data_IF_266931050762
#
_entry.id   IF_266931050762
#
_cell.length_a   1.000
_cell.length_b   1.000
_cell.length_c   1.000
_cell.angle_alpha   90.00
_cell.angle_beta   90.00
_cell.angle_gamma   90.00
#
_symmetry.space_group_name_H-M   'P 1'
#
loop_
_entity.id
_entity.type
_entity.pdbx_description
1 polymer ?
#
# COMPACT_ATOMS: atom_id res chain seq x y z
N UNK A 1 -19.19 17.77 0.61
CA UNK A 1 -18.93 16.85 0.02
C UNK A 1 -17.93 16.31 0.24
N UNK A 2 -18.16 14.19 0.35
CA UNK A 2 -17.03 13.78 0.57
C UNK A 2 -15.92 13.68 -0.77
N UNK A 3 -14.62 13.35 -0.05
CA UNK A 3 -13.80 13.34 -1.12
C UNK A 3 -13.44 12.61 -2.19
N UNK A 4 -13.28 12.77 -3.19
CA UNK A 4 -13.33 11.72 -4.27
C UNK A 4 -12.24 11.37 -4.42
N UNK A 5 -11.30 10.40 -3.68
CA UNK A 5 -10.26 10.30 -3.94
C UNK A 5 -10.09 9.32 -5.25
N UNK A 6 -10.47 9.09 -6.35
CA UNK A 6 -10.61 8.30 -7.43
C UNK A 6 -10.03 9.84 -8.72
N UNK A 7 -11.12 11.15 -8.50
CA UNK A 7 -10.57 11.97 -9.19
C UNK A 7 -9.18 12.79 -8.76
N UNK A 8 -9.09 12.68 -7.70
CA UNK A 8 -7.45 13.15 -6.87
C UNK A 8 -6.82 12.41 -7.07
N UNK A 9 -6.52 11.26 -7.17
CA UNK A 9 -5.08 10.09 -7.91
C UNK A 9 -5.46 10.47 -9.06
N UNK A 10 -6.12 10.84 -10.02
CA UNK A 10 -5.48 10.71 -11.39
C UNK A 10 -5.06 12.29 -11.37
N UNK A 11 -5.66 13.39 -10.81
CA UNK A 11 -4.70 14.51 -10.99
C UNK A 11 -3.57 14.36 -10.57
N UNK A 12 -2.90 13.48 -9.31
CA UNK A 12 -1.64 13.38 -8.78
C UNK A 12 -0.85 12.92 -10.02
N UNK A 13 -1.08 11.92 -10.70
CA UNK A 13 -0.52 11.25 -11.21
C UNK A 13 0.10 12.20 -12.70
N UNK A 14 -0.56 13.26 -13.09
CA UNK A 14 -0.17 13.83 -14.20
C UNK A 14 0.69 14.69 -14.20
N UNK A 15 1.20 15.08 -13.01
CA UNK A 15 2.47 15.76 -12.27
C UNK A 15 3.57 15.05 -12.71
N UNK A 16 4.98 15.68 -12.67
CA UNK A 16 6.11 15.53 -12.66
C UNK A 16 6.48 15.20 -11.00
N UNK A 17 6.73 13.58 -10.45
CA UNK A 17 6.86 13.38 -9.21
C UNK A 17 8.36 14.68 -8.82
N UNK A 18 7.64 15.15 -7.83
CA UNK A 18 8.86 16.34 -6.74
C UNK A 18 9.51 15.31 -5.85
N UNK A 19 10.44 15.11 -5.74
CA UNK A 19 11.26 14.02 -4.53
C UNK A 19 12.09 13.08 -5.32
N UNK A 20 12.47 12.82 -4.43
CA UNK A 20 13.43 11.15 -4.81
C UNK A 20 12.41 10.26 -4.76
N UNK A 21 12.11 9.46 -5.79
CA UNK A 21 11.21 8.41 -6.35
C UNK A 21 11.74 7.16 -5.53
N UNK A 22 10.76 6.52 -4.68
CA UNK A 22 11.44 4.84 -4.36
C UNK A 22 12.16 4.55 -6.08
N UNK A 23 13.21 3.99 -5.32
CA UNK A 23 14.04 3.01 -6.58
C UNK A 23 13.27 2.03 -6.79
N UNK A 24 13.61 1.76 -8.40
CA UNK A 24 12.54 0.57 -9.05
C UNK A 24 12.99 -1.05 -8.86
N UNK A 25 14.14 -0.86 -8.25
CA UNK A 25 14.84 -2.09 -8.21
C UNK A 25 14.80 -3.37 -6.62
N UNK A 26 13.49 -2.53 -5.62
CA UNK A 26 13.33 -3.64 -4.80
C UNK A 26 11.63 -2.64 -4.24
N UNK A 27 11.04 -3.33 -3.69
CA UNK A 27 9.90 -3.33 -3.22
C UNK A 27 9.70 -2.24 -2.67
N UNK A 28 9.37 -1.40 -2.16
CA UNK A 28 9.36 -0.09 -1.11
C UNK A 28 8.14 -0.09 0.21
N UNK A 29 7.85 -0.16 0.85
CA UNK A 29 6.29 -0.12 2.04
C UNK A 29 6.30 1.29 2.19
N UNK A 30 6.76 2.05 1.86
CA UNK A 30 6.31 3.26 2.60
C UNK A 30 7.57 4.69 2.42
N UNK A 31 7.46 6.01 2.96
CA UNK A 31 8.39 6.68 2.47
C UNK A 31 9.10 6.48 3.57
N UNK A 32 10.19 6.77 3.70
CA UNK A 32 11.98 6.88 4.55
C UNK A 32 11.98 5.46 5.88
N UNK A 33 11.24 4.83 5.27
CA UNK A 33 11.78 3.35 5.71
C UNK A 33 12.34 2.51 4.71
N UNK A 34 12.75 1.48 5.57
CA UNK A 34 13.65 0.00 5.02
C UNK A 34 12.21 -0.23 4.05
N UNK A 35 13.10 -1.13 2.70
CA UNK A 35 12.35 -2.10 2.13
C UNK A 35 12.51 -3.28 1.55
N UNK A 36 12.02 -3.83 0.92
CA UNK A 36 12.32 -5.56 0.69
C UNK A 36 13.45 -6.13 1.26
N UNK A 37 14.30 -5.72 0.04
CA UNK A 37 16.22 -5.84 0.74
C UNK A 37 16.47 -5.53 1.98
N UNK A 38 15.74 -5.00 3.01
CA UNK A 38 15.83 -5.53 4.74
C UNK A 38 14.94 -5.87 5.11
N UNK A 39 13.74 -5.79 4.92
CA UNK A 39 12.38 -6.59 5.63
C UNK A 39 12.23 -8.16 5.59
N UNK A 40 12.28 -8.42 3.86
CA UNK A 40 12.46 -9.71 3.21
C UNK A 40 10.91 -10.21 3.33
N UNK A 41 10.14 -10.20 3.30
CA UNK A 41 8.76 -10.25 3.25
C UNK A 41 8.29 -10.94 2.58
N UNK A 42 9.04 -10.74 1.19
CA UNK A 42 7.83 -11.53 -0.01
C UNK A 42 8.85 -12.84 -0.44
N UNK A 43 10.16 -13.06 -0.27
CA UNK A 43 10.53 -14.11 -0.49
C UNK A 43 10.90 -13.87 -2.02
N UNK A 44 11.30 -14.63 -2.56
CA UNK A 44 11.55 -14.84 -3.73
C UNK A 44 10.33 -14.88 -4.65
N UNK A 45 10.38 -14.00 -6.08
CA UNK A 45 9.01 -13.55 -6.45
C UNK A 45 9.27 -14.31 -8.18
N UNK A 46 10.51 -14.60 -8.09
CA UNK A 46 10.73 -15.39 -9.56
C UNK A 46 9.86 -16.57 -10.02
N UNK A 47 9.15 -16.14 -11.38
CA UNK A 47 8.07 -17.53 -11.94
C UNK A 47 6.96 -17.05 -10.87
N UNK A 48 6.98 -16.19 -9.85
CA UNK A 48 5.48 -16.36 -9.05
C UNK A 48 4.58 -15.04 -10.06
N UNK A 49 3.15 -15.36 -9.82
CA UNK A 49 2.17 -14.21 -9.51
C UNK A 49 2.02 -13.77 -8.84
N UNK A 50 2.18 -12.56 -9.44
CA UNK A 50 2.20 -11.57 -7.91
C UNK A 50 1.22 -10.47 -8.06
N UNK A 51 0.01 -10.62 -7.23
CA UNK A 51 -0.74 -8.79 -7.68
C UNK A 51 -0.51 -7.85 -6.91
N UNK A 52 -0.35 -6.94 -6.96
CA UNK A 52 -0.38 -5.51 -6.60
C UNK A 52 -1.68 -4.75 -6.01
N UNK A 53 -2.09 -4.55 -5.29
CA UNK A 53 -3.52 -3.82 -4.76
C UNK A 53 -2.86 -2.31 -4.67
N UNK A 54 -3.12 -1.54 -5.43
CA UNK A 54 -3.15 -0.05 -5.86
C UNK A 54 -2.03 0.35 -5.94
N UNK A 55 -1.54 -0.21 -7.52
CA UNK A 55 -0.49 -0.28 -8.08
C UNK A 55 0.63 1.27 -8.69
N UNK A 56 -0.75 2.47 -8.35
CA UNK A 56 0.32 3.73 -8.15
C UNK A 56 0.60 3.79 -9.57
N UNK A 57 1.84 4.72 -9.60
CA UNK A 57 2.88 4.98 -10.80
C UNK A 57 3.73 3.19 -11.21
N UNK A 58 3.35 2.48 -10.56
CA UNK A 58 3.88 1.01 -10.74
C UNK A 58 5.42 1.08 -10.06
N UNK A 59 6.38 1.35 -9.39
CA UNK A 59 7.36 1.43 -8.82
C UNK A 59 7.80 0.09 -8.65
N UNK A 60 6.48 -0.47 -7.53
CA UNK A 60 7.20 -2.01 -6.69
C UNK A 60 6.43 -2.59 -8.03
N UNK A 61 5.42 -2.44 -9.09
CA UNK A 61 4.83 -3.17 -9.88
C UNK A 61 6.36 -3.42 -10.51
N UNK A 62 6.66 -2.82 -11.22
CA UNK A 62 8.30 -3.01 -12.17
C UNK A 62 9.14 -3.68 -11.95
N UNK A 63 9.26 -3.30 -9.82
CA UNK A 63 10.29 -4.05 -9.04
C UNK A 63 10.54 -5.68 -9.58
N UNK A 64 9.09 -5.81 -8.84
CA UNK A 64 8.23 -7.27 -8.72
C UNK A 64 9.02 -8.04 -10.42
N UNK A 65 8.69 -7.38 -11.81
CA UNK A 65 8.35 -7.62 -12.97
C UNK A 65 10.45 -8.01 -13.17
N UNK A 66 11.04 -6.63 -12.58
CA UNK A 66 12.55 -7.18 -12.92
C UNK A 66 12.84 -8.42 -12.36
N UNK A 67 12.49 -8.56 -11.03
CA UNK A 67 12.58 -9.63 -10.59
C UNK A 67 12.05 -10.98 -10.86
N UNK A 68 11.85 -11.34 -12.04
CA UNK A 68 11.32 -12.66 -12.65
C UNK A 68 9.82 -12.72 -12.86
N UNK A 69 8.57 -12.08 -11.71
CA UNK A 69 7.16 -12.29 -11.47
C UNK A 69 6.98 -11.87 -12.64
N UNK A 70 5.27 -12.63 -12.82
CA UNK A 70 4.44 -12.24 -13.78
C UNK A 70 3.28 -11.08 -12.78
N UNK A 71 3.95 -9.53 -12.82
CA UNK A 71 3.27 -8.84 -12.43
C UNK A 71 2.27 -8.53 -12.83
N UNK A 72 1.56 -8.62 -11.93
CA UNK A 72 -0.28 -7.97 -12.19
C UNK A 72 -0.48 -7.12 -11.27
N UNK A 73 -1.29 -5.66 -11.42
CA UNK A 73 -1.23 -4.50 -11.01
C UNK A 73 -2.49 -3.90 -11.14
N UNK A 74 -3.64 -3.96 -9.72
CA UNK A 74 -5.04 -3.40 -9.75
C UNK A 74 -4.91 -1.38 -9.60
N UNK A 75 -5.69 -0.83 -9.98
CA UNK A 75 -5.76 0.56 -9.65
C UNK A 75 -7.16 1.09 -10.14
N UNK A 76 -7.96 2.06 -9.33
CA UNK A 76 -9.08 2.52 -9.73
C UNK A 76 -8.58 3.97 -10.57
N UNK A 77 -7.47 4.42 -10.50
CA UNK A 77 -7.06 5.63 -11.46
C UNK A 77 -6.61 5.13 -12.38
N UNK A 78 -7.38 5.16 -13.74
CA UNK A 78 -6.83 5.23 -15.06
C UNK A 78 -5.59 5.81 -15.41
N UNK A 79 -5.17 7.23 -15.08
CA UNK A 79 -4.06 7.90 -15.03
C UNK A 79 -2.71 6.81 -14.38
N UNK A 80 -3.16 6.75 -13.40
CA UNK A 80 -2.00 5.85 -12.51
C UNK A 80 -1.61 5.10 -13.54
N UNK A 81 -2.43 4.06 -13.97
CA UNK A 81 -2.34 3.11 -14.80
C UNK A 81 -1.64 3.08 -16.48
N UNK A 82 -1.76 4.37 -16.49
CA UNK A 82 -0.91 4.92 -17.80
C UNK A 82 0.34 5.01 -17.15
N UNK A 83 0.92 5.80 -16.30
CA UNK A 83 1.92 5.90 -15.58
C UNK A 83 2.57 4.68 -15.49
N UNK A 84 1.98 3.50 -14.92
CA UNK A 84 2.70 2.04 -15.24
C UNK A 84 2.79 1.54 -16.46
N UNK A 85 2.51 1.92 -17.18
CA UNK A 85 2.63 1.59 -18.85
C UNK A 85 4.01 1.84 -19.16
N UNK A 86 3.99 3.75 -19.34
CA UNK A 86 5.20 3.88 -19.68
C UNK A 86 6.43 3.82 -18.51
N UNK A 87 6.23 3.48 -17.23
CA UNK A 87 7.44 2.94 -16.75
C UNK A 87 7.94 1.46 -17.21
N UNK A 88 7.05 0.84 -17.47
CA UNK A 88 7.19 -0.66 -17.89
C UNK A 88 7.64 -0.63 -19.32
N UNK A 89 7.37 -0.38 -19.78
CA UNK A 89 7.97 0.45 -21.41
C UNK A 89 9.12 0.78 -21.48
N UNK A 90 9.54 2.12 -20.52
CA UNK A 90 10.71 2.38 -19.89
C UNK A 90 12.01 1.47 -19.99
N UNK A 91 11.44 0.65 -18.78
CA UNK A 91 12.34 -0.35 -18.20
C UNK A 91 12.51 -1.92 -18.65
N UNK A 92 11.52 -1.81 -20.16
CA UNK A 92 11.72 -3.04 -20.76
C UNK A 92 10.90 -4.34 -19.93
N UNK A 93 10.17 -3.64 -19.04
CA UNK A 93 9.64 -4.86 -18.69
C UNK A 93 7.91 -5.40 -19.25
N UNK A 94 7.40 -6.55 -18.72
CA UNK A 94 6.03 -6.51 -18.90
C UNK A 94 5.11 -6.67 -17.46
N UNK A 95 3.95 -6.24 -17.59
CA UNK A 95 2.90 -6.09 -16.32
C UNK A 95 1.72 -6.14 -17.27
N UNK A 96 0.49 -6.99 -16.04
CA UNK A 96 -0.60 -7.04 -16.35
C UNK A 96 -1.10 -6.38 -15.75
N UNK A 97 -2.49 -5.21 -15.97
CA UNK A 97 -3.01 -4.33 -15.63
C UNK A 97 -4.65 -4.54 -15.70
N UNK A 98 -5.18 -3.88 -14.41
CA UNK A 98 -6.44 -3.81 -14.48
C UNK A 98 -7.20 -2.56 -13.76
N UNK A 99 -8.02 -1.89 -14.22
CA UNK A 99 -9.07 -1.09 -13.63
C UNK A 99 -10.29 -1.12 -12.68
N UNK A 100 -9.85 -0.65 -11.42
CA UNK A 100 -11.41 -1.35 -10.20
C UNK A 100 -10.82 -1.10 -8.67
N UNK A 101 -11.75 -1.46 -8.43
CA UNK A 101 -12.15 -1.14 -7.21
C UNK A 101 -10.74 -2.41 -6.25
N UNK A 102 -10.21 -2.15 -4.98
CA UNK A 102 -10.00 -3.17 -4.75
C UNK A 102 -10.17 -4.30 -3.85
N UNK A 103 -11.75 -4.07 -3.73
CA UNK A 103 -12.44 -4.81 -2.59
C UNK A 103 -12.71 -5.77 -4.29
N UNK A 104 -13.02 -5.63 -5.52
CA UNK A 104 -12.94 -6.71 -6.61
C UNK A 104 -12.43 -7.24 -6.89
N UNK A 105 -12.26 -8.58 -6.99
CA UNK A 105 -11.34 -8.93 -7.66
C UNK A 105 -12.07 -10.20 -9.14
N UNK A 106 -13.02 -9.60 -9.64
CA UNK A 106 -13.75 -10.71 -10.77
C UNK A 106 -12.99 -11.39 -12.13
N UNK A 107 -12.07 -10.70 -12.36
CA UNK A 107 -10.83 -11.17 -13.34
C UNK A 107 -9.58 -12.27 -13.22
N UNK A 108 -9.75 -12.45 -11.68
CA UNK A 108 -8.62 -13.51 -10.89
C UNK A 108 -9.57 -14.63 -10.28
N UNK A 109 -9.04 -16.16 -10.87
CA UNK A 109 -9.55 -17.04 -10.38
C UNK A 109 -9.21 -17.31 -8.40
N UNK A 110 -10.14 -17.81 -8.23
CA UNK A 110 -9.96 -18.58 -6.80
C UNK A 110 -8.32 -19.21 -6.38
N UNK A 111 -7.61 -19.54 -6.02
CA UNK A 111 -6.00 -20.24 -5.64
C UNK A 111 -5.06 -19.80 -7.28
N UNK A 112 -5.35 -18.59 -7.55
CA UNK A 112 -4.59 -18.40 -8.87
C UNK A 112 -3.52 -17.49 -8.11
N UNK A 113 -2.80 -16.92 -7.60
CA UNK A 113 -2.05 -15.78 -7.44
C UNK A 113 -0.89 -16.23 -5.87
N UNK A 114 0.33 -16.21 -6.54
CA UNK A 114 1.66 -16.67 -5.13
C UNK A 114 1.63 -15.87 -4.08
N UNK A 115 1.48 -14.36 -4.30
CA UNK A 115 1.59 -13.36 -3.00
C UNK A 115 0.78 -12.50 -3.66
N UNK A 116 0.34 -11.83 -2.67
CA UNK A 116 -0.66 -10.46 -2.84
C UNK A 116 -0.10 -9.39 -1.90
N UNK A 117 0.39 -8.24 -2.54
CA UNK A 117 0.98 -6.79 -2.46
C UNK A 117 0.05 -5.82 -1.93
N UNK A 118 0.39 -4.68 -1.17
CA UNK A 118 -0.50 -3.47 -1.20
C UNK A 118 0.55 -2.48 -0.49
N UNK A 119 0.75 -1.30 -1.06
CA UNK A 119 1.68 -0.36 -0.14
C UNK A 119 0.67 0.75 -0.55
N UNK A 120 0.54 1.31 1.10
CA UNK A 120 -0.47 2.69 1.24
C UNK A 120 -1.52 2.88 0.49
N UNK A 121 -2.41 1.38 -0.30
CA UNK A 121 -3.53 1.84 -0.76
C UNK A 121 -4.69 1.37 0.43
N UNK A 122 -4.51 0.51 1.19
CA UNK A 122 -5.87 0.01 1.74
C UNK A 122 -6.38 1.03 2.62
N UNK A 123 -5.92 1.99 2.87
CA UNK A 123 -6.44 3.44 3.49
C UNK A 123 -7.48 4.03 2.79
N UNK A 124 -7.66 4.13 1.69
CA UNK A 124 -8.81 5.11 0.60
C UNK A 124 -9.87 3.88 0.40
N UNK A 125 -10.02 2.49 1.05
CA UNK A 125 -10.84 1.38 1.10
C UNK A 125 -11.74 1.41 2.10
N UNK A 126 -13.19 1.70 2.05
CA UNK A 126 -14.13 1.40 3.10
C UNK A 126 -15.03 0.53 3.79
N UNK A 127 -14.69 -0.58 2.86
CA UNK A 127 -14.60 -2.39 3.40
C UNK A 127 -13.35 -2.94 3.44
N UNK A 128 -12.38 -2.62 4.03
CA UNK A 128 -11.05 -3.51 4.22
C UNK A 128 -11.44 -5.20 4.09
N UNK A 129 -12.54 -5.65 5.03
CA UNK A 129 -12.94 -7.10 5.04
C UNK A 129 -13.15 -7.47 4.01
N UNK A 130 -13.78 -6.70 2.94
CA UNK A 130 -14.13 -7.17 1.06
C UNK A 130 -12.30 -7.90 0.90
N UNK A 131 -12.04 -6.46 1.19
CA UNK A 131 -10.34 -6.40 0.47
C UNK A 131 -9.81 -7.65 0.86
N UNK A 132 -10.20 -8.15 2.52
CA UNK A 132 -9.68 -9.48 2.78
C UNK A 132 -9.73 -10.81 2.64
N UNK A 133 -11.00 -10.84 1.96
CA UNK A 133 -12.15 -11.86 1.80
C UNK A 133 -11.70 -11.99 0.32
N UNK A 134 -11.45 -11.15 -0.79
CA UNK A 134 -11.32 -11.39 -2.03
C UNK A 134 -9.45 -11.95 -2.23
N UNK A 135 -8.64 -11.21 -1.43
CA UNK A 135 -7.90 -11.09 -1.15
C UNK A 135 -7.09 -13.15 -0.84
N UNK A 136 -8.17 -13.42 0.45
CA UNK A 136 -8.00 -15.35 0.71
C UNK A 136 -8.55 -15.74 -0.42
N UNK A 137 -9.12 -15.25 -1.27
CA UNK A 137 -10.12 -15.98 -2.34
C UNK A 137 -9.12 -16.42 -3.25
N UNK A 138 -8.22 -15.55 -3.67
CA UNK A 138 -7.13 -15.64 -5.05
C UNK A 138 -5.88 -15.72 -4.83
N UNK A 139 -5.58 -15.51 -3.51
CA UNK A 139 -4.70 -16.36 -3.09
C UNK A 139 -4.35 -17.79 -2.88
N UNK A 140 -3.34 -18.81 -3.34
CA UNK A 140 -2.80 -20.53 -3.03
C UNK A 140 -2.79 -19.84 -1.51
N UNK A 141 -3.26 -21.25 -0.79
CA UNK A 141 -3.01 -21.71 0.53
C UNK A 141 -1.46 -21.31 0.59
N UNK A 142 -1.44 -21.11 2.53
CA UNK A 142 -0.24 -20.49 2.41
C UNK A 142 0.72 -19.54 1.66
N UNK A 143 0.10 -18.99 0.62
CA UNK A 143 0.33 -17.65 -0.05
C UNK A 143 0.88 -16.59 0.89
N UNK A 144 1.81 -15.68 1.00
CA UNK A 144 1.52 -14.34 1.91
C UNK A 144 0.74 -13.05 1.13
N UNK A 145 0.41 -12.54 1.63
CA UNK A 145 -0.07 -11.18 1.44
C UNK A 145 0.39 -10.39 2.57
N UNK A 146 1.12 -9.34 1.59
CA UNK A 146 1.99 -8.13 2.27
C UNK A 146 1.55 -7.13 1.92
N UNK A 147 0.85 -6.31 3.52
CA UNK A 147 0.56 -4.99 3.14
C UNK A 147 1.33 -3.56 3.87
N UNK A 148 0.88 -2.86 3.42
CA UNK A 148 1.54 -1.51 4.57
C UNK A 148 0.50 -0.55 4.41
N UNK A 149 0.29 0.31 5.43
CA UNK A 149 -1.06 1.20 5.47
C UNK A 149 -0.68 2.34 6.18
N UNK A 150 -0.89 3.95 6.49
CA UNK A 150 -1.09 4.74 7.44
C UNK A 150 -0.69 3.97 8.82
N UNK A 151 -0.33 4.20 9.79
CA UNK A 151 -0.60 3.90 10.80
C UNK A 151 -1.37 4.64 11.75
N UNK A 152 -2.27 3.90 12.48
CA UNK A 152 -3.12 4.68 13.42
C UNK A 152 -2.88 5.18 14.55
N UNK A 153 -2.18 5.72 15.18
CA UNK A 153 -1.12 6.17 15.87
C UNK A 153 -0.80 7.74 15.60
N UNK A 154 -0.34 7.57 14.13
CA UNK A 154 -0.13 8.90 13.58
C UNK A 154 -0.81 9.81 12.68
N UNK A 155 -2.13 9.14 12.54
CA UNK A 155 -3.73 9.79 12.00
C UNK A 155 -4.30 10.60 13.45
N UNK A 156 -3.72 10.60 14.27
CA UNK A 156 -4.10 11.29 16.18
C UNK A 156 -3.19 12.78 16.06
N UNK A 157 -2.19 12.84 14.96
CA UNK A 157 -1.83 14.34 15.05
C UNK A 157 -1.64 14.88 13.65
N UNK A 158 -1.21 16.46 13.65
CA UNK A 158 -1.27 17.12 12.63
C UNK A 158 -0.16 17.70 12.42
N UNK A 159 0.22 16.99 11.50
CA UNK A 159 2.03 17.38 11.33
C UNK A 159 2.11 18.87 10.74
N UNK A 160 1.03 19.22 9.82
CA UNK A 160 1.30 20.95 9.45
C UNK A 160 1.00 21.78 10.93
N UNK A 161 0.63 21.29 11.89
CA UNK A 161 0.29 22.03 12.67
C UNK A 161 1.47 22.84 13.95
N UNK A 162 1.45 24.04 14.46
CA UNK A 162 2.54 24.65 15.10
C UNK A 162 2.95 23.74 16.57
N UNK A 163 2.35 22.84 16.72
CA UNK A 163 2.89 21.58 17.64
C UNK A 163 2.28 20.43 17.22
N UNK A 164 3.13 19.31 16.35
CA UNK A 164 2.81 18.62 15.54
C UNK A 164 2.87 16.92 16.47
N UNK A 165 3.39 17.35 17.37
CA UNK A 165 2.83 16.16 18.34
C UNK A 165 1.67 16.46 19.37
N UNK A 166 0.95 17.38 19.40
CA UNK A 166 -0.08 17.23 20.21
C UNK A 166 -1.23 16.35 19.35
N UNK A 167 -1.92 15.68 20.53
CA UNK A 167 -2.91 14.50 19.99
C UNK A 167 -4.27 15.83 19.49
N UNK A 168 -4.49 15.29 18.39
CA UNK A 168 -5.73 16.03 17.63
C UNK A 168 -6.86 15.68 18.11
N UNK A 169 -7.30 14.34 17.76
CA UNK A 169 -8.18 13.79 17.69
C UNK A 169 -8.07 11.95 18.20
N UNK A 170 -9.22 11.56 18.56
CA UNK A 170 -9.34 10.26 19.32
C UNK A 170 -8.71 9.14 18.59
N UNK A 171 -8.18 8.59 19.04
CA UNK A 171 -7.85 7.09 18.39
C UNK A 171 -8.89 6.12 17.94
N UNK A 172 -10.26 6.58 18.59
CA UNK A 172 -11.46 5.48 18.69
C UNK A 172 -12.27 6.33 17.65
N UNK A 173 -12.00 7.14 17.23
CA UNK A 173 -12.72 8.25 15.96
C UNK A 173 -12.37 7.55 15.04
N UNK A 174 -13.66 7.41 14.31
CA UNK A 174 -13.82 6.80 13.08
C UNK A 174 -14.29 7.56 11.40
N UNK A 175 -14.26 8.96 11.97
CA UNK A 175 -14.46 9.50 10.98
C UNK A 175 -13.14 9.55 10.11
N UNK A 176 -13.46 9.85 8.79
CA UNK A 176 -12.16 9.58 7.99
C UNK A 176 -11.10 10.63 8.54
N UNK A 177 -9.78 10.64 7.74
CA UNK A 177 -8.56 11.21 7.93
C UNK A 177 -8.49 12.09 7.03
N UNK A 178 -8.73 13.48 6.96
CA UNK A 178 -8.40 13.88 5.55
C UNK A 178 -7.36 14.94 5.80
N UNK A 179 -6.53 14.98 4.74
CA UNK A 179 -5.02 16.08 4.28
C UNK A 179 -4.89 16.12 2.77
N UNK A 180 -3.59 16.95 2.51
CA UNK A 180 -3.36 17.56 1.34
C UNK A 180 -2.36 17.00 1.08
N UNK A 181 -2.28 16.14 0.03
CA UNK A 181 -1.03 15.34 -0.99
C UNK A 181 -1.53 15.38 -2.08
N UNK A 182 -0.10 16.22 -2.48
CA UNK A 182 0.67 16.60 -4.00
C UNK A 182 -0.44 17.90 -4.34
N UNK A 183 -0.95 18.87 -3.69
CA UNK A 183 -1.89 19.96 -4.15
C UNK A 183 -3.49 19.34 -3.91
N UNK A 184 -3.70 18.25 -3.88
CA UNK A 184 -4.94 17.36 -3.73
C UNK A 184 -5.11 17.23 -2.43
N UNK A 185 -6.61 17.33 -2.46
CA UNK A 185 -7.17 16.32 -1.13
C UNK A 185 -7.36 15.03 -0.98
N UNK A 186 -7.11 14.48 -0.17
CA UNK A 186 -7.43 12.64 0.31
C UNK A 186 -7.76 12.67 1.21
N UNK A 187 -8.45 11.40 1.69
CA UNK A 187 -9.13 11.07 2.80
C UNK A 187 -9.15 9.51 2.71
N UNK A 188 -8.48 8.96 4.16
CA UNK A 188 -8.19 7.66 4.57
C UNK A 188 -9.27 7.32 5.54
N UNK A 189 -9.57 6.09 5.73
CA UNK A 189 -10.62 5.39 6.35
C UNK A 189 -9.31 5.17 7.88
N UNK A 190 -9.30 5.80 8.87
CA UNK A 190 -8.92 5.35 10.16
C UNK A 190 -9.45 3.67 10.58
N UNK A 191 -8.45 3.16 11.30
CA UNK A 191 -8.94 2.06 11.66
C UNK A 191 -7.70 1.71 12.28
N UNK A 192 -8.11 0.97 13.59
CA UNK A 192 -7.04 0.50 14.71
C UNK A 192 -6.38 -0.59 14.51
N UNK A 193 -5.07 -0.78 14.66
CA UNK A 193 -4.30 -2.31 14.48
C UNK A 193 -5.10 -2.93 15.27
N UNK A 194 -5.60 -3.55 15.99
CA UNK A 194 -6.35 -4.48 16.91
C UNK A 194 -7.68 -4.49 15.35
N UNK A 195 -8.39 -3.65 14.95
CA UNK A 195 -9.26 -4.35 13.66
C UNK A 195 -8.58 -4.77 13.05
N UNK A 196 -8.16 -4.19 11.95
CA UNK A 196 -6.59 -4.83 10.95
C UNK A 196 -6.53 -6.08 11.03
N UNK A 197 -5.86 -6.33 12.50
CA UNK A 197 -5.77 -7.98 13.29
C UNK A 197 -7.14 -8.29 13.03
N UNK A 198 -7.84 -8.05 13.62
CA UNK A 198 -8.94 -9.00 13.43
C UNK A 198 -9.75 -9.25 12.09
N UNK A 199 -9.33 -8.46 11.45
CA UNK A 199 -10.44 -8.61 9.67
C UNK A 199 -9.31 -9.58 9.29
N UNK A 200 -8.04 -10.02 9.48
CA UNK A 200 -7.54 -10.97 8.68
C UNK A 200 -7.65 -11.95 9.21
N UNK A 201 -8.02 -12.14 10.90
CA UNK A 201 -8.22 -13.49 11.43
C UNK A 201 -9.50 -13.62 11.06
N UNK A 202 -11.02 -12.79 10.70
CA UNK A 202 -12.06 -13.11 10.43
C UNK A 202 -11.90 -14.25 8.78
N UNK A 203 -10.74 -13.45 8.26
CA UNK A 203 -10.62 -13.87 6.81
C UNK A 203 -9.86 -14.88 6.37
N UNK A 204 -9.35 -15.37 7.84
CA UNK A 204 -9.27 -16.79 7.73
C UNK A 204 -7.19 -16.38 7.74
N UNK A 205 -6.77 -15.37 7.50
CA UNK A 205 -5.42 -15.09 7.62
C UNK A 205 -4.26 -15.50 8.68
N UNK A 206 -3.63 -16.14 8.96
CA UNK A 206 -2.68 -16.43 9.84
C UNK A 206 -1.62 -15.17 9.39
N UNK A 207 -1.82 -14.39 10.69
CA UNK A 207 -1.02 -12.64 10.49
C UNK A 207 0.48 -13.54 11.57
N UNK A 208 1.59 -13.54 10.64
CA UNK A 208 2.87 -14.03 10.71
C UNK A 208 3.65 -12.84 11.30
N UNK A 209 3.57 -11.78 10.99
CA UNK A 209 4.10 -10.68 11.15
C UNK A 209 3.29 -8.97 10.69
N UNK A 210 3.83 -8.28 12.27
CA UNK A 210 3.60 -7.21 12.33
C UNK A 210 4.91 -6.10 12.81
N UNK A 211 5.14 -5.28 11.56
CA UNK A 211 6.07 -4.10 11.72
C UNK A 211 5.63 -2.75 11.98
N UNK A 212 6.38 -2.30 12.81
CA UNK A 212 6.13 -0.91 13.24
C UNK A 212 7.63 -0.35 12.87
N UNK A 213 8.01 -0.13 11.45
CA UNK A 213 9.06 0.07 11.15
C UNK A 213 9.41 1.98 11.37
N UNK A 214 10.68 1.73 12.19
CA UNK A 214 11.24 3.42 12.15
C UNK A 214 11.91 4.04 11.42
N UNK A 215 11.49 5.41 10.76
CA UNK A 215 12.08 5.74 9.70
C UNK A 215 14.08 5.68 9.38
N UNK A 216 14.30 5.52 8.12
CA UNK A 216 15.65 5.34 8.62
C UNK A 216 16.63 6.84 8.74
N UNK A 217 17.63 6.40 9.39
CA UNK A 217 18.77 7.79 10.07
C UNK A 217 19.31 8.47 8.66
N UNK A 218 19.60 7.40 8.28
CA UNK A 218 20.38 7.89 6.84
C UNK A 218 20.16 8.03 5.70
N UNK A 219 20.76 9.07 5.09
CA UNK A 219 20.10 9.10 3.25
C UNK A 219 18.79 10.02 3.14
N UNK A 220 18.74 10.37 2.30
CA UNK A 220 17.92 11.61 1.03
C UNK A 220 16.26 11.16 2.15
N UNK A 221 15.85 12.35 2.86
CA UNK A 221 14.61 12.50 3.24
C UNK A 221 13.42 12.45 2.17
N UNK A 222 12.60 11.50 1.95
CA UNK A 222 11.27 12.22 1.01
C UNK A 222 11.05 13.51 1.32
N UNK A 223 9.88 14.09 0.17
CA UNK A 223 9.52 15.94 0.49
C UNK A 223 8.39 15.75 1.24
N UNK A 224 8.13 14.26 1.71
CA UNK A 224 6.68 14.38 2.61
C UNK A 224 7.35 13.95 4.54
N UNK A 225 8.45 14.01 4.33
CA UNK A 225 9.53 13.60 5.78
C UNK A 225 9.13 14.90 6.69
N UNK A 226 8.28 14.23 7.69
CA UNK A 226 8.31 15.33 8.44
C UNK A 226 8.99 15.33 10.44
N UNK A 227 9.53 16.01 11.24
CA UNK A 227 9.81 15.20 12.41
C UNK A 227 9.12 14.26 13.42
N UNK A 228 7.72 14.46 13.63
CA UNK A 228 6.87 13.42 14.44
C UNK A 228 7.16 12.15 13.80
N UNK A 229 7.83 11.83 12.39
CA UNK A 229 8.14 10.31 11.83
C UNK A 229 9.10 9.62 13.13
N UNK A 230 10.02 10.53 13.70
CA UNK A 230 10.88 9.97 14.88
C UNK A 230 10.43 9.57 15.94
N UNK A 231 8.88 10.13 16.18
CA UNK A 231 8.45 10.05 17.43
C UNK A 231 7.43 8.75 17.83
N UNK A 232 6.41 8.88 16.58
CA UNK A 232 5.58 8.06 16.29
C UNK A 232 5.77 7.52 15.08
N UNK A 233 5.08 5.50 14.70
CA UNK A 233 5.27 5.32 13.87
C UNK A 233 4.48 5.86 13.04
N UNK A 234 4.91 6.27 11.58
CA UNK A 234 3.80 6.32 10.23
C UNK A 234 3.62 5.33 9.91
N UNK A 235 3.65 4.15 9.49
CA UNK A 235 3.44 2.75 8.83
C UNK A 235 3.35 1.83 9.81
N UNK A 236 2.06 1.22 9.20
CA UNK A 236 1.78 -0.30 9.36
C UNK A 236 2.12 -0.80 9.22
N UNK A 237 2.99 -1.92 8.82
CA UNK A 237 3.64 -3.25 8.50
C UNK A 237 3.12 -4.49 7.99
N UNK A 238 1.83 -5.21 7.26
CA UNK A 238 1.55 -6.40 8.31
C UNK A 238 1.57 -7.82 6.85
N UNK A 239 2.01 -8.59 7.03
CA UNK A 239 2.01 -10.18 6.61
C UNK A 239 0.81 -11.18 6.82
N UNK A 240 -0.11 -11.51 6.55
CA UNK A 240 -0.61 -12.91 6.56
C UNK A 240 -0.74 -13.83 5.50
N UNK A 241 -0.72 -15.11 5.80
CA UNK A 241 -0.65 -15.98 5.04
C UNK A 241 -2.27 -16.49 5.22
N UNK A 242 -2.43 -17.31 3.71
CA UNK A 242 -3.48 -18.00 4.09
C UNK A 242 -3.86 -19.17 4.40
N UNK A 243 -4.53 -19.49 5.10
CA UNK A 243 -5.44 -20.92 5.71
C UNK A 243 -6.62 -21.03 5.49
N UNK A 244 -6.41 -22.45 4.87
CA UNK A 244 -7.09 -23.60 4.90
C UNK A 244 -8.31 -22.62 3.42
N UNK A 245 -9.30 -23.84 3.18
CA UNK A 245 -9.97 -23.18 2.07
C UNK A 245 -11.69 -22.90 3.03
#
# INVERSE_FOLDING_TARGET
MPIDNAAAWNRISGGEPGGVLPGIDSVQYGPDIAGESEFRLLGSVERKRVLELGCGGGQNLVALAKQGAHAIGLDFAPAQLAAVKRLAEKEGVRVELHQGPLSELPFMRADSVDLVLSAYALGFVEDLNRVFRQVHRVLKEGAPFVFSMPHPAYDLLDDDADDPLLIRRSYFDRSPVEYAWDGQELSDHHRTVAEVFAGLCRAKFRVDTILEPEPRVDGPRSRHWREPFRMVPRTLLVRGRKEGS
#
